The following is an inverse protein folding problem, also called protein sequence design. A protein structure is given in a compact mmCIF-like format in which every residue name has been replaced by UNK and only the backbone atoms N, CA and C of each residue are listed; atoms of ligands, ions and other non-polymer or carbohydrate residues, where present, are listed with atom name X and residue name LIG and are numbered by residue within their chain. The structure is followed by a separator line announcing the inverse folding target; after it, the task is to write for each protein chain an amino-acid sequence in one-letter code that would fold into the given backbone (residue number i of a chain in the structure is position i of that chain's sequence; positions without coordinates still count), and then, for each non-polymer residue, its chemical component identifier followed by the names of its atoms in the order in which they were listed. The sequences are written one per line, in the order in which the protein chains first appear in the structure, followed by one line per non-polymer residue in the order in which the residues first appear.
data_IF_160166118206
#
_entry.id   IF_160166118206
#
_cell.length_a   1.000
_cell.length_b   1.000
_cell.length_c   1.000
_cell.angle_alpha   90.00
_cell.angle_beta   90.00
_cell.angle_gamma   90.00
#
_symmetry.space_group_name_H-M   'P 1'
#
loop_
_entity.id
_entity.type
_entity.pdbx_description
1 polymer ?
#
# COMPACT_ATOMS: atom_id res chain seq x y z
N UNK A 1 -17.38 22.87 -15.06
CA UNK A 1 -17.58 21.69 -13.88
C UNK A 1 -16.02 21.96 -13.01
N UNK A 2 -16.63 21.66 -11.82
CA UNK A 2 -15.19 21.90 -10.64
C UNK A 2 -14.56 20.82 -10.78
N UNK A 3 -13.18 21.18 -11.17
CA UNK A 3 -12.02 20.43 -11.25
C UNK A 3 -11.72 19.57 -10.29
N UNK A 4 -10.59 18.54 -10.24
CA UNK A 4 -10.29 17.82 -9.03
C UNK A 4 -8.83 17.84 -9.18
N UNK A 5 -8.36 18.02 -8.01
CA UNK A 5 -6.93 18.43 -7.50
C UNK A 5 -6.67 17.30 -6.18
N UNK A 6 -5.17 17.22 -6.12
CA UNK A 6 -4.56 16.80 -5.49
C UNK A 6 -3.57 17.32 -4.27
N UNK A 7 -3.95 17.33 -3.38
CA UNK A 7 -2.81 18.53 -2.76
C UNK A 7 -2.26 17.49 -1.55
N UNK A 8 -0.48 17.92 -1.62
CA UNK A 8 0.23 16.72 -1.10
C UNK A 8 1.18 17.22 -0.16
N UNK A 9 0.96 17.02 1.02
CA UNK A 9 1.81 17.55 2.29
C UNK A 9 3.09 16.38 3.02
N UNK A 10 3.83 16.72 3.57
CA UNK A 10 4.44 15.46 4.64
C UNK A 10 3.71 15.00 5.63
N UNK A 11 4.29 14.21 6.22
CA UNK A 11 3.75 13.49 7.30
C UNK A 11 3.74 14.47 8.16
N UNK A 12 2.47 14.63 9.25
CA UNK A 12 2.06 14.83 10.46
C UNK A 12 3.33 15.17 11.17
N UNK A 13 3.31 16.35 11.96
CA UNK A 13 4.93 17.04 12.76
C UNK A 13 5.86 16.74 11.44
N UNK A 14 6.27 16.81 10.92
CA UNK A 14 7.09 16.97 9.82
C UNK A 14 7.59 18.67 10.19
N UNK A 15 6.53 19.36 10.07
CA UNK A 15 6.93 20.98 10.22
C UNK A 15 6.83 21.08 11.69
N UNK A 16 6.30 20.82 12.57
CA UNK A 16 6.03 21.10 13.98
C UNK A 16 4.37 22.20 13.95
N UNK A 17 4.49 22.95 14.23
CA UNK A 17 2.84 24.06 14.82
C UNK A 17 3.10 25.24 13.35
N UNK A 18 3.98 24.97 12.46
CA UNK A 18 4.49 25.80 11.20
C UNK A 18 2.37 25.06 10.36
N UNK A 19 2.84 26.61 9.43
CA UNK A 19 1.40 26.40 8.38
C UNK A 19 1.25 25.48 7.46
N UNK A 20 2.69 25.09 6.78
CA UNK A 20 3.36 23.56 6.52
C UNK A 20 2.28 22.53 6.82
N UNK A 21 1.87 22.29 8.68
CA UNK A 21 2.05 20.71 8.98
C UNK A 21 0.78 20.86 9.06
N UNK A 22 -0.23 19.67 8.75
CA UNK A 22 -1.42 19.18 8.38
C UNK A 22 -3.25 19.54 9.31
N UNK A 23 -1.81 18.86 10.92
CA UNK A 23 -3.13 19.65 11.55
C UNK A 23 -3.05 21.54 11.78
N UNK A 24 -2.15 22.07 11.57
CA UNK A 24 -2.04 23.42 11.45
C UNK A 24 -3.49 23.80 10.21
N UNK A 25 -2.90 22.82 8.90
CA UNK A 25 -3.82 23.71 7.67
C UNK A 25 -5.39 23.15 8.42
N UNK A 26 -5.43 21.54 8.49
CA UNK A 26 -7.19 21.38 9.27
C UNK A 26 -7.51 22.67 10.35
N UNK A 27 -7.29 22.85 11.27
CA UNK A 27 -7.61 23.56 12.79
C UNK A 27 -7.96 24.63 11.87
N UNK A 28 -6.72 25.70 11.02
CA UNK A 28 -7.13 27.06 10.32
C UNK A 28 -7.92 27.30 8.98
N UNK A 29 -8.36 25.70 8.28
CA UNK A 29 -8.72 25.78 7.35
C UNK A 29 -8.18 26.49 6.47
N UNK A 30 -7.06 26.30 6.03
CA UNK A 30 -5.91 26.91 5.16
C UNK A 30 -4.85 26.19 5.29
N UNK A 31 -5.14 26.14 3.38
CA UNK A 31 -3.79 25.01 2.72
C UNK A 31 -2.98 25.53 2.36
N UNK A 32 -1.78 25.77 2.87
CA UNK A 32 -0.70 26.47 2.58
C UNK A 32 1.00 26.24 1.45
N UNK A 33 0.87 27.24 0.36
CA UNK A 33 1.57 26.63 -0.91
C UNK A 33 2.58 27.94 -0.94
N UNK A 34 3.62 27.56 -1.30
CA UNK A 34 5.03 28.31 -2.48
C UNK A 34 3.54 29.25 -3.65
N UNK A 35 3.68 30.66 -3.53
CA UNK A 35 3.20 31.45 -4.99
C UNK A 35 3.71 30.69 -6.19
N UNK A 36 5.05 30.12 -6.24
CA UNK A 36 5.26 29.54 -7.10
C UNK A 36 5.15 28.05 -7.56
N UNK A 37 4.23 27.53 -6.68
CA UNK A 37 3.85 26.64 -7.15
C UNK A 37 3.21 26.27 -8.68
N UNK A 38 3.70 25.23 -9.76
CA UNK A 38 2.90 25.50 -11.18
C UNK A 38 1.83 25.57 -11.41
N UNK A 39 0.76 24.84 -10.69
CA UNK A 39 -0.61 24.68 -10.80
C UNK A 39 -1.36 25.41 -9.91
N UNK A 40 -0.78 26.03 -8.86
CA UNK A 40 -1.76 27.47 -8.00
C UNK A 40 -2.75 28.22 -8.70
N UNK A 41 -2.03 28.86 -9.66
CA UNK A 41 -2.92 29.80 -10.50
C UNK A 41 -4.13 29.03 -11.47
N UNK A 42 -4.35 27.58 -11.40
CA UNK A 42 -4.97 27.03 -11.88
C UNK A 42 -6.26 26.89 -11.13
N UNK A 43 -6.33 26.59 -9.72
CA UNK A 43 -7.17 26.32 -8.95
C UNK A 43 -8.22 27.11 -8.66
N UNK A 44 -9.63 26.91 -8.78
CA UNK A 44 -10.70 28.20 -8.76
C UNK A 44 -11.37 27.96 -7.20
N UNK A 45 -12.17 28.37 -6.79
CA UNK A 45 -13.12 28.56 -6.27
C UNK A 45 -14.32 26.86 -6.64
N UNK A 46 -14.33 26.28 -5.55
CA UNK A 46 -15.56 24.81 -5.82
C UNK A 46 -14.89 24.03 -6.26
N UNK A 47 -13.61 24.03 -6.50
CA UNK A 47 -12.60 22.91 -7.13
C UNK A 47 -12.58 22.05 -5.96
N UNK A 48 -12.46 20.42 -5.96
CA UNK A 48 -12.42 19.42 -5.31
C UNK A 48 -10.79 19.40 -4.60
N UNK A 49 -10.75 18.93 -3.53
CA UNK A 49 -9.41 18.62 -3.20
C UNK A 49 -9.40 17.25 -2.69
N UNK A 50 -8.23 16.41 -3.18
CA UNK A 50 -8.18 14.79 -2.20
C UNK A 50 -6.89 15.47 -1.87
N UNK A 51 -6.77 14.94 -0.26
CA UNK A 51 -5.56 14.96 0.27
C UNK A 51 -4.44 13.90 0.09
N UNK A 52 -2.99 14.07 0.40
CA UNK A 52 -2.14 13.39 0.29
C UNK A 52 -0.73 13.56 0.57
N UNK A 53 -0.63 12.70 1.51
CA UNK A 53 0.89 12.43 2.52
C UNK A 53 1.83 11.78 1.28
N UNK A 54 2.95 12.46 0.67
CA UNK A 54 3.91 11.60 -0.13
C UNK A 54 4.47 10.41 0.62
N UNK A 55 4.46 9.59 -0.03
CA UNK A 55 5.04 8.16 0.74
C UNK A 55 4.30 7.28 1.65
N UNK A 56 3.19 7.64 1.49
CA UNK A 56 1.74 6.86 2.48
C UNK A 56 0.80 7.27 1.75
N UNK A 57 0.22 8.10 1.28
CA UNK A 57 -1.64 7.45 0.71
C UNK A 57 -2.44 8.94 0.97
N UNK A 58 -3.67 8.44 0.76
CA UNK A 58 -4.61 9.51 0.53
C UNK A 58 -5.35 9.62 2.08
N UNK A 59 -5.73 10.66 2.44
CA UNK A 59 -5.96 11.04 3.91
C UNK A 59 -7.24 11.55 4.14
N UNK A 60 -7.85 12.32 2.73
CA UNK A 60 -9.17 12.98 3.19
C UNK A 60 -9.48 14.09 2.00
N UNK A 61 -10.54 14.56 1.97
CA UNK A 61 -10.72 15.66 0.92
C UNK A 61 -10.88 17.39 1.50
N UNK A 62 -11.52 18.17 0.65
CA UNK A 62 -12.51 19.08 0.58
C UNK A 62 -12.64 20.15 -0.29
N UNK A 63 -13.43 20.94 -0.28
CA UNK A 63 -13.55 22.08 -0.88
C UNK A 63 -12.68 23.33 -0.69
N UNK A 64 -12.59 23.81 -2.12
CA UNK A 64 -12.01 25.20 -2.26
C UNK A 64 -13.03 26.46 -2.03
N UNK A 65 -12.68 26.42 -0.66
CA UNK A 65 -13.55 27.81 -0.48
C UNK A 65 -13.66 29.33 -1.27
N UNK A 66 -12.85 29.76 -1.51
CA UNK A 66 -12.00 31.41 -1.76
C UNK A 66 -11.52 30.74 -2.77
N UNK A 67 -10.60 31.79 -3.19
CA UNK A 67 -9.50 32.44 -4.37
C UNK A 67 -8.29 32.32 -3.39
N UNK A 68 -7.03 32.16 -4.09
CA UNK A 68 -5.85 31.97 -3.37
C UNK A 68 -5.68 33.89 -2.24
N UNK A 69 -5.52 33.28 -1.29
CA UNK A 69 -4.95 34.51 -0.56
C UNK A 69 -3.29 34.66 -0.59
N UNK A 70 -2.70 35.71 -0.44
CA UNK A 70 -1.28 35.61 -0.85
C UNK A 70 -0.68 36.27 0.96
N UNK A 71 0.08 35.87 1.62
CA UNK A 71 0.86 35.91 2.99
C UNK A 71 1.55 37.05 2.96
N UNK A 72 0.98 38.06 3.09
CA UNK A 72 2.09 39.58 2.85
C UNK A 72 3.05 39.22 4.44
N UNK A 73 2.53 38.14 5.61
CA UNK A 73 3.88 38.64 6.49
C UNK A 73 4.76 37.11 6.40
N UNK A 74 4.98 36.63 5.22
CA UNK A 74 5.89 35.10 4.83
C UNK A 74 7.06 35.71 5.81
N UNK A 75 8.26 37.08 5.01
CA UNK A 75 8.99 37.04 5.28
C UNK A 75 9.48 37.22 7.16
N UNK A 76 8.34 38.20 7.78
CA UNK A 76 8.21 38.03 9.05
C UNK A 76 8.69 36.24 9.77
N UNK A 77 7.77 35.47 8.86
CA UNK A 77 8.25 33.75 9.31
C UNK A 77 9.33 33.38 9.32
N UNK A 78 10.30 34.03 8.57
CA UNK A 78 11.60 33.42 8.21
C UNK A 78 11.49 32.69 7.25
N UNK A 79 10.43 32.51 6.05
CA UNK A 79 10.66 31.94 4.60
C UNK A 79 11.46 32.76 3.75
N UNK A 80 12.17 31.99 3.13
CA UNK A 80 12.68 32.47 1.74
C UNK A 80 12.11 32.91 0.77
N UNK A 81 10.87 32.51 0.60
CA UNK A 81 9.33 32.98 -0.46
C UNK A 81 8.97 33.14 -0.60
N UNK A 82 7.67 33.48 -0.85
CA UNK A 82 6.20 34.37 -1.13
C UNK A 82 5.71 33.28 -0.87
N UNK A 83 4.39 33.08 -0.18
CA UNK A 83 3.82 32.33 0.13
C UNK A 83 1.92 32.68 0.12
N UNK A 84 1.26 31.66 0.47
CA UNK A 84 -0.25 31.90 0.54
C UNK A 84 -1.16 30.73 0.95
N UNK A 85 -2.00 30.68 0.95
CA UNK A 85 -3.40 29.40 1.08
C UNK A 85 -4.49 29.64 -0.14
N UNK A 86 -5.16 28.65 -0.11
CA UNK A 86 -6.42 28.42 -0.54
C UNK A 86 -7.40 28.22 1.15
N UNK A 87 -8.36 29.32 1.24
CA UNK A 87 -9.26 28.76 1.85
C UNK A 87 -10.01 27.65 1.82
N UNK A 88 -10.05 26.34 3.10
CA UNK A 88 -10.82 25.26 2.70
C UNK A 88 -12.12 25.27 2.90
N UNK A 89 -13.09 24.50 3.06
CA UNK A 89 -14.22 24.34 3.83
C UNK A 89 -14.79 22.87 3.42
N UNK A 90 -16.00 22.13 3.96
CA UNK A 90 -16.05 20.80 3.92
C UNK A 90 -15.44 19.69 3.70
N UNK A 91 -14.04 19.85 4.93
CA UNK A 91 -13.64 19.20 5.29
C UNK A 91 -13.98 17.87 5.83
N UNK A 92 -13.45 16.55 4.60
CA UNK A 92 -13.68 15.55 5.43
C UNK A 92 -12.09 14.58 5.70
N UNK A 93 -11.91 14.27 6.50
CA UNK A 93 -11.12 13.60 7.76
C UNK A 93 -11.20 11.92 7.32
N UNK A 94 -10.48 11.37 6.87
CA UNK A 94 -11.09 9.68 6.69
C UNK A 94 -10.19 9.24 8.41
N UNK A 95 -10.90 8.45 8.56
CA UNK A 95 -10.70 7.86 9.64
C UNK A 95 -9.57 6.47 9.53
N UNK A 96 -8.72 6.56 8.05
CA UNK A 96 -8.23 5.88 7.39
C UNK A 96 -6.86 6.44 6.66
N UNK A 97 -5.52 6.27 6.84
CA UNK A 97 -4.81 6.70 5.53
C UNK A 97 -4.79 5.35 4.54
N UNK A 98 -5.26 5.83 2.78
CA UNK A 98 -5.22 4.89 1.78
C UNK A 98 -3.96 4.75 1.64
N UNK A 99 -3.42 3.33 1.30
CA UNK A 99 -2.15 3.92 1.25
C UNK A 99 -1.87 3.58 0.15
N UNK A 100 -0.94 4.70 -0.85
CA UNK A 100 -0.52 5.14 -2.17
C UNK A 100 -0.61 3.68 -2.63
N UNK A 101 0.30 2.69 -2.38
CA UNK A 101 0.33 1.14 -3.01
C UNK A 101 -0.93 0.72 -4.09
N UNK A 102 -1.28 0.83 -3.00
CA UNK A 102 -2.77 0.33 -3.19
C UNK A 102 -3.36 0.64 -4.41
N UNK A 103 -3.49 1.95 -4.55
CA UNK A 103 -4.38 2.54 -6.08
C UNK A 103 -3.31 2.79 -7.28
N UNK A 104 -2.03 3.09 -6.93
CA UNK A 104 -0.72 4.00 -7.47
C UNK A 104 -1.02 2.91 -9.20
N UNK A 105 -1.45 1.90 -9.20
CA UNK A 105 -0.88 1.25 -10.76
C UNK A 105 -2.78 1.83 -11.55
N UNK A 106 -3.97 2.30 -10.60
CA UNK A 106 -5.18 3.10 -11.10
C UNK A 106 -4.86 4.58 -11.38
N UNK A 107 -3.96 4.99 -11.40
CA UNK A 107 -4.00 6.41 -10.77
C UNK A 107 -3.19 6.87 -12.19
N UNK A 108 -3.02 8.08 -12.69
CA UNK A 108 -2.04 8.91 -13.99
C UNK A 108 -1.20 8.81 -12.83
N UNK A 109 -0.09 8.29 -13.54
CA UNK A 109 1.53 8.33 -12.80
C UNK A 109 1.85 9.79 -13.07
N UNK A 110 1.28 10.57 -14.14
CA UNK A 110 1.51 12.63 -14.10
C UNK A 110 1.79 12.58 -12.86
N UNK A 111 3.07 13.14 -12.64
CA UNK A 111 3.13 14.45 -11.50
C UNK A 111 3.74 13.90 -10.04
N UNK A 112 3.04 13.02 -9.68
CA UNK A 112 3.40 12.31 -8.20
C UNK A 112 4.06 12.88 -7.46
N UNK A 113 4.94 13.31 -7.66
CA UNK A 113 6.08 14.41 -7.18
C UNK A 113 5.16 16.10 -6.71
N UNK A 114 4.33 16.14 -7.56
CA UNK A 114 3.56 17.60 -7.21
C UNK A 114 3.12 18.20 -5.86
N UNK A 115 3.35 19.24 -5.37
CA UNK A 115 2.33 19.62 -4.09
C UNK A 115 1.05 19.67 -4.83
N UNK A 116 0.84 20.23 -5.87
CA UNK A 116 -0.12 20.57 -6.37
C UNK A 116 -0.55 19.68 -7.54
N UNK A 117 -1.36 18.22 -7.63
CA UNK A 117 -0.97 17.90 -8.81
C UNK A 117 -2.71 17.56 -9.13
N UNK A 118 -3.05 17.61 -10.65
CA UNK A 118 -3.96 17.99 -11.26
C UNK A 118 -4.88 16.45 -11.28
N UNK A 119 -5.83 16.27 -11.50
CA UNK A 119 -6.68 14.81 -11.04
C UNK A 119 -8.19 14.92 -11.98
N UNK A 120 -8.67 13.95 -11.88
CA UNK A 120 -10.24 13.83 -12.36
C UNK A 120 -11.02 13.16 -11.33
N UNK A 121 -12.54 13.38 -12.41
CA UNK A 121 -13.83 12.47 -11.56
C UNK A 121 -13.42 11.07 -11.37
N UNK A 122 -12.81 10.40 -12.42
CA UNK A 122 -12.68 8.81 -12.66
C UNK A 122 -12.01 8.81 -11.45
N UNK A 123 -10.36 9.34 -11.21
CA UNK A 123 -9.32 8.81 -10.29
C UNK A 123 -10.08 9.24 -8.92
N UNK A 124 -10.68 10.24 -8.60
CA UNK A 124 -11.74 10.64 -7.43
C UNK A 124 -12.71 9.02 -6.84
N UNK A 125 -13.50 8.90 -8.25
CA UNK A 125 -14.07 7.75 -7.99
C UNK A 125 -13.55 6.12 -7.97
N UNK A 126 -12.30 6.12 -8.57
CA UNK A 126 -11.01 5.43 -8.00
C UNK A 126 -10.96 4.75 -6.96
N UNK A 127 -10.60 6.38 -6.61
CA UNK A 127 -9.81 6.23 -4.95
C UNK A 127 -10.78 6.55 -4.20
N UNK A 128 -12.20 6.95 -3.64
CA UNK A 128 -12.89 6.49 -3.22
C UNK A 128 -13.35 5.23 -3.42
N UNK A 129 -13.82 4.40 -4.22
CA UNK A 129 -13.79 2.88 -4.06
C UNK A 129 -12.79 1.79 -3.32
N UNK A 130 -11.68 2.47 -3.88
CA UNK A 130 -10.79 1.63 -3.11
C UNK A 130 -10.26 1.90 -1.87
N UNK A 131 -10.68 3.56 -1.30
CA UNK A 131 -10.73 3.22 0.14
C UNK A 131 -12.03 2.78 0.65
N UNK A 132 -13.05 2.73 0.07
CA UNK A 132 -14.40 1.47 0.46
C UNK A 132 -13.94 0.51 0.71
N UNK A 133 -13.72 -0.38 -0.40
CA UNK A 133 -12.96 -1.70 -0.51
C UNK A 133 -11.57 -1.57 1.04
N UNK A 134 -10.66 -0.79 1.16
CA UNK A 134 -9.65 -0.48 1.71
C UNK A 134 -10.78 -1.06 3.26
N UNK A 135 -11.59 -0.19 3.69
CA UNK A 135 -11.80 -0.31 5.01
C UNK A 135 -13.36 -1.40 5.07
N UNK A 136 -13.53 -2.16 4.20
CA UNK A 136 -14.31 -3.15 4.21
C UNK A 136 -14.02 -4.56 4.68
N UNK A 137 -12.21 -4.32 4.31
CA UNK A 137 -11.46 -5.73 4.49
C UNK A 137 -10.86 -5.46 5.83
N UNK A 138 -11.29 -4.60 6.94
CA UNK A 138 -11.34 -4.14 7.88
C UNK A 138 -10.00 -3.06 8.27
N UNK A 139 -9.31 -2.67 7.08
CA UNK A 139 -8.51 -1.46 7.77
C UNK A 139 -8.94 -0.96 8.02
N UNK A 140 -8.49 0.24 9.16
CA UNK A 140 -8.85 1.53 10.41
C UNK A 140 -10.31 1.43 10.85
N UNK A 141 -10.19 0.25 10.91
CA UNK A 141 -11.56 0.31 11.72
C UNK A 141 -10.60 0.01 13.29
N UNK A 142 -9.45 -0.20 13.79
CA UNK A 142 -9.35 -0.75 14.61
C UNK A 142 -7.83 0.59 14.80
N UNK A 143 -7.43 1.19 16.16
CA UNK A 143 -6.91 2.87 16.32
C UNK A 143 -5.40 2.83 15.80
N UNK A 144 -5.63 2.15 14.63
CA UNK A 144 -3.96 2.14 13.95
C UNK A 144 -3.45 0.70 14.29
N UNK A 145 -3.77 0.05 15.57
CA UNK A 145 -3.34 -1.37 15.50
C UNK A 145 -4.31 -2.55 15.09
N UNK A 146 -3.67 -2.83 14.19
CA UNK A 146 -4.02 -4.02 13.67
C UNK A 146 -2.89 -4.80 13.09
N UNK A 147 -2.47 -5.16 14.13
CA UNK A 147 -1.35 -6.48 13.99
C UNK A 147 -2.18 -7.82 13.14
N UNK A 148 -1.68 -7.15 11.72
CA UNK A 148 -1.83 -8.83 11.07
C UNK A 148 -0.45 -9.87 11.24
N UNK A 149 -0.85 -10.44 12.19
CA UNK A 149 0.42 -11.47 12.53
C UNK A 149 0.55 -12.22 10.90
N UNK A 150 1.66 -12.35 10.41
CA UNK A 150 1.82 -14.06 9.76
C UNK A 150 1.14 -14.99 9.74
N UNK A 151 1.27 -15.31 10.78
CA UNK A 151 0.17 -16.67 11.40
C UNK A 151 -1.20 -16.42 11.49
N UNK A 152 -1.61 -15.11 11.71
CA UNK A 152 -3.15 -15.06 11.12
C UNK A 152 -3.29 -15.04 9.78
N UNK A 153 -2.89 -14.81 8.88
CA UNK A 153 -2.63 -14.84 7.59
C UNK A 153 -2.39 -16.58 6.72
N UNK A 154 -1.79 -17.33 7.70
CA UNK A 154 -1.45 -18.47 7.60
C UNK A 154 -2.76 -19.25 7.65
N UNK A 155 -3.20 -19.09 9.25
CA UNK A 155 -4.25 -19.76 9.19
C UNK A 155 -5.69 -19.61 8.59
N UNK A 156 -5.73 -18.13 8.09
CA UNK A 156 -6.36 -17.69 7.24
C UNK A 156 -6.30 -18.31 5.36
N UNK A 157 -5.34 -18.79 5.22
CA UNK A 157 -4.98 -19.20 3.65
C UNK A 157 -4.76 -20.63 4.23
N UNK A 158 -4.38 -21.62 5.17
CA UNK A 158 -4.62 -22.83 5.40
C UNK A 158 -6.20 -23.22 5.46
N UNK A 159 -7.33 -22.46 6.13
CA UNK A 159 -8.95 -22.75 6.22
C UNK A 159 -9.19 -22.93 4.57
N UNK A 160 -8.47 -22.02 3.79
CA UNK A 160 -8.62 -21.89 2.22
C UNK A 160 -8.46 -22.01 1.17
N UNK A 161 -7.11 -23.40 1.72
CA UNK A 161 -6.30 -23.95 0.68
C UNK A 161 -6.40 -24.66 -0.56
N UNK A 162 -7.99 -24.96 -0.06
CA UNK A 162 -8.88 -26.08 -1.10
C UNK A 162 -8.93 -25.29 -2.17
N UNK A 163 -9.21 -23.95 -2.12
CA UNK A 163 -9.70 -22.86 -3.80
C UNK A 163 -8.42 -22.95 -4.44
N UNK A 164 -7.20 -22.89 -3.94
CA UNK A 164 -5.86 -23.42 -4.88
C UNK A 164 -5.84 -24.53 -5.25
N UNK A 165 -7.14 -25.56 -5.07
CA UNK A 165 -6.57 -26.95 -5.50
C UNK A 165 -5.74 -28.13 -4.82
N UNK A 166 -5.26 -27.11 -3.89
CA UNK A 166 -4.10 -27.72 -3.09
C UNK A 166 -4.51 -28.67 -1.56
N UNK A 167 -4.09 -29.83 -0.81
CA UNK A 167 -4.16 -30.06 0.26
C UNK A 167 -3.07 -29.76 1.08
N UNK A 168 -2.87 -29.80 2.37
CA UNK A 168 -1.74 -29.89 3.12
C UNK A 168 -1.16 -30.94 3.01
N UNK A 169 0.32 -30.62 3.17
CA UNK A 169 0.80 -32.14 3.40
C UNK A 169 0.93 -33.32 4.21
N UNK A 170 1.73 -33.74 4.82
CA UNK A 170 1.71 -34.53 6.22
C UNK A 170 1.61 -33.61 7.49
N UNK A 171 1.06 -34.30 8.49
CA UNK A 171 1.27 -33.78 9.60
C UNK A 171 2.36 -32.78 10.11
N UNK A 172 3.48 -33.84 10.05
CA UNK A 172 4.81 -33.68 10.52
C UNK A 172 6.06 -32.27 9.86
N UNK A 173 5.20 -32.34 8.82
CA UNK A 173 5.81 -31.18 7.64
C UNK A 173 5.09 -30.30 7.41
N UNK A 174 3.35 -29.80 7.45
CA UNK A 174 2.84 -29.12 7.05
C UNK A 174 2.42 -27.74 7.16
N UNK A 175 2.76 -27.59 8.68
CA UNK A 175 3.44 -25.74 8.55
C UNK A 175 4.37 -25.58 9.82
N UNK A 176 4.85 -24.60 9.39
CA UNK A 176 5.61 -23.38 10.28
C UNK A 176 6.89 -24.36 10.72
N UNK A 177 7.73 -25.84 9.30
CA UNK A 177 8.62 -26.61 9.23
C UNK A 177 9.63 -25.90 9.39
N UNK A 178 10.90 -26.25 10.29
CA UNK A 178 11.85 -26.06 10.33
C UNK A 178 12.79 -26.82 9.43
N UNK A 179 13.28 -26.54 8.74
CA UNK A 179 13.67 -27.26 7.78
C UNK A 179 15.39 -27.02 8.15
N UNK A 180 15.99 -26.86 9.62
CA UNK A 180 17.56 -26.97 10.02
C UNK A 180 17.89 -25.59 9.84
N UNK A 181 19.55 -25.66 10.32
CA UNK A 181 20.15 -24.52 10.87
C UNK A 181 20.15 -23.76 8.94
N UNK A 182 20.44 -22.92 8.63
CA UNK A 182 21.17 -22.08 7.55
C UNK A 182 19.79 -21.98 6.24
N UNK A 183 18.18 -22.93 6.70
CA UNK A 183 17.48 -22.76 5.73
C UNK A 183 16.40 -21.97 6.34
N UNK A 184 16.41 -22.18 6.99
CA UNK A 184 15.05 -21.66 8.07
C UNK A 184 13.41 -22.42 8.09
N UNK A 185 12.54 -21.85 8.54
CA UNK A 185 11.13 -22.17 8.53
C UNK A 185 10.29 -22.08 7.70
N UNK A 186 9.36 -22.92 7.56
CA UNK A 186 8.56 -22.85 6.05
C UNK A 186 6.59 -22.47 6.90
N UNK A 187 6.30 -21.53 5.92
CA UNK A 187 5.04 -21.09 6.08
C UNK A 187 4.06 -22.57 6.17
N UNK A 188 4.08 -22.99 4.93
CA UNK A 188 3.17 -23.74 4.45
C UNK A 188 3.82 -24.86 3.66
N UNK A 189 3.45 -26.44 3.66
CA UNK A 189 3.82 -26.89 2.54
C UNK A 189 2.37 -28.23 2.46
N UNK A 190 1.97 -27.82 0.69
CA UNK A 190 1.04 -28.48 0.51
C UNK A 190 1.04 -29.65 -0.52
N UNK A 191 0.50 -30.08 -1.15
CA UNK A 191 0.12 -31.26 -2.17
C UNK A 191 -0.76 -30.26 -3.41
N UNK A 192 -0.18 -30.64 -4.49
CA UNK A 192 -1.06 -30.37 -5.77
C UNK A 192 -1.89 -31.91 -6.25
N UNK A 193 -2.87 -31.44 -6.98
CA UNK A 193 -3.83 -32.84 -7.78
C UNK A 193 -2.81 -33.77 -8.50
N UNK A 194 -1.81 -33.73 -8.45
CA UNK A 194 -0.59 -34.68 -9.38
C UNK A 194 0.46 -34.92 -7.81
N UNK A 195 -0.16 -34.72 -6.71
CA UNK A 195 0.62 -35.02 -5.93
C UNK A 195 2.49 -34.54 -5.40
N UNK A 196 2.77 -33.78 -6.27
CA UNK A 196 3.52 -32.50 -5.95
C UNK A 196 3.30 -31.94 -4.89
N UNK A 197 4.68 -31.76 -4.37
CA UNK A 197 5.38 -30.71 -3.04
C UNK A 197 5.08 -29.15 -3.80
N UNK A 198 4.27 -28.51 -3.03
CA UNK A 198 3.97 -27.14 -2.71
C UNK A 198 4.37 -26.10 -2.13
N UNK A 199 5.74 -25.49 -1.69
CA UNK A 199 5.89 -24.95 -0.55
C UNK A 199 5.14 -23.39 -0.90
N UNK A 200 4.50 -22.72 0.07
CA UNK A 200 3.78 -21.50 0.29
C UNK A 200 4.77 -20.75 1.19
N UNK A 201 5.37 -19.71 1.08
CA UNK A 201 5.79 -18.24 1.54
C UNK A 201 4.67 -17.55 1.80
N UNK A 202 4.08 -17.01 3.27
CA UNK A 202 3.11 -15.95 3.06
C UNK A 202 4.03 -14.80 3.55
N UNK A 203 3.45 -13.17 2.94
CA UNK A 203 4.17 -12.25 3.40
C UNK A 203 2.78 -11.66 3.73
N UNK A 204 2.62 -11.08 5.45
CA UNK A 204 1.50 -10.11 6.10
C UNK A 204 1.74 -8.92 5.06
N UNK A 205 2.81 -7.89 4.35
CA UNK A 205 3.02 -6.57 3.76
C UNK A 205 3.39 -7.12 2.32
N UNK A 206 3.61 -5.62 1.58
CA UNK A 206 4.76 -5.64 0.41
C UNK A 206 6.06 -6.99 0.76
N UNK A 207 6.11 -7.27 -0.18
CA UNK A 207 7.70 -7.79 0.02
C UNK A 207 8.77 -7.58 -1.09
N UNK A 208 9.64 -7.74 -1.36
CA UNK A 208 10.82 -7.43 -2.94
C UNK A 208 11.53 -8.89 -2.85
N UNK A 209 11.84 -8.83 -4.22
CA UNK A 209 12.46 -10.29 -4.57
C UNK A 209 13.48 -10.92 -3.67
N UNK A 210 13.87 -10.22 -2.15
CA UNK A 210 14.44 -11.50 -1.29
C UNK A 210 14.00 -12.66 -0.97
N UNK A 211 12.28 -12.54 -1.15
CA UNK A 211 11.20 -13.55 -0.81
C UNK A 211 11.50 -15.14 -1.75
N UNK A 212 12.16 -14.63 -3.08
CA UNK A 212 12.54 -15.41 -4.04
C UNK A 212 13.57 -16.18 -3.66
N UNK A 213 14.43 -15.78 -2.96
CA UNK A 213 15.79 -16.86 -2.72
C UNK A 213 15.56 -17.47 -1.55
N UNK A 214 14.33 -16.66 -0.67
CA UNK A 214 14.10 -17.55 0.88
C UNK A 214 13.28 -18.99 0.69
N UNK A 215 11.85 -18.96 -0.70
CA UNK A 215 11.31 -19.69 -1.18
C UNK A 215 12.41 -20.68 -1.91
N UNK A 216 13.63 -20.54 -2.56
CA UNK A 216 13.81 -21.56 -3.33
C UNK A 216 14.79 -22.21 -2.33
N UNK A 217 15.59 -21.61 -1.44
CA UNK A 217 15.63 -22.80 -0.22
C UNK A 217 15.31 -23.48 0.34
N UNK A 218 13.57 -23.37 0.81
CA UNK A 218 12.55 -23.91 1.28
C UNK A 218 12.88 -25.11 -0.04
N UNK A 219 12.40 -24.81 -1.38
CA UNK A 219 12.06 -25.64 -2.10
C UNK A 219 13.09 -26.64 -2.52
N UNK A 220 14.32 -26.15 -2.41
CA UNK A 220 15.63 -27.59 -2.48
C UNK A 220 16.21 -28.29 -1.67
N UNK A 221 15.53 -27.71 -0.33
CA UNK A 221 15.71 -28.96 0.76
C UNK A 221 14.22 -29.67 0.68
N UNK A 222 13.27 -29.01 0.53
CA UNK A 222 11.98 -30.19 0.22
C UNK A 222 12.33 -30.98 -1.19
N UNK A 223 12.77 -30.55 -2.14
CA UNK A 223 13.31 -31.77 -2.93
C UNK A 223 14.33 -32.79 -2.42
N UNK A 224 15.46 -32.46 -1.76
CA UNK A 224 16.64 -33.04 -1.57
C UNK A 224 15.58 -34.27 -0.61
N UNK A 225 14.92 -33.84 0.69
CA UNK A 225 14.70 -34.37 1.55
C UNK A 225 13.34 -35.32 1.58
N UNK A 226 12.57 -35.03 0.78
CA UNK A 226 11.33 -35.63 0.67
C UNK A 226 10.79 -36.18 -1.41
N UNK A 227 10.58 -35.51 -2.29
CA UNK A 227 10.23 -34.85 -3.24
C UNK A 227 11.23 -36.27 -4.34
N UNK A 228 12.60 -36.27 -4.20
CA UNK A 228 13.04 -37.15 -4.86
C UNK A 228 12.83 -38.85 -4.62
N UNK A 229 12.83 -39.13 -3.15
CA UNK A 229 12.05 -40.40 -2.78
C UNK A 229 10.94 -40.73 -3.53
N UNK A 230 10.04 -39.80 -3.63
CA UNK A 230 8.96 -39.91 -3.88
C UNK A 230 8.39 -39.88 -5.33
N UNK A 231 9.55 -39.53 -6.13
CA UNK A 231 10.08 -38.81 -7.81
C UNK A 231 9.32 -37.71 -8.29
N UNK A 232 8.54 -36.67 -7.06
CA UNK A 232 7.78 -35.73 -7.24
C UNK A 232 8.35 -34.28 -7.70
N UNK A 233 7.48 -33.57 -8.21
CA UNK A 233 8.42 -32.30 -8.31
C UNK A 233 8.22 -30.94 -6.93
N UNK A 234 8.51 -30.36 -6.77
CA UNK A 234 8.23 -29.40 -5.53
C UNK A 234 8.34 -27.61 -6.43
N UNK A 235 7.13 -27.29 -6.17
CA UNK A 235 6.69 -25.75 -6.74
C UNK A 235 6.55 -25.27 -5.66
N UNK A 236 6.61 -23.55 -5.96
CA UNK A 236 6.75 -22.58 -4.99
C UNK A 236 5.73 -21.49 -5.23
N UNK A 237 4.86 -21.09 -4.25
CA UNK A 237 3.80 -19.72 -4.59
C UNK A 237 4.39 -19.18 -2.86
N UNK A 238 4.48 -17.53 -3.76
CA UNK A 238 4.78 -16.64 -3.07
C UNK A 238 3.23 -16.47 -2.40
N UNK A 239 2.31 -15.67 -1.19
CA UNK A 239 1.27 -14.95 -1.40
C UNK A 239 1.59 -13.71 -0.46
N UNK A 240 1.19 -12.63 -1.44
CA UNK A 240 1.16 -11.46 -0.77
C UNK A 240 0.33 -10.29 -0.95
N UNK A 241 0.03 -9.55 -0.34
CA UNK A 241 -0.70 -8.55 -0.72
C UNK A 241 -0.38 -7.48 -1.57
N UNK A 242 0.54 -7.24 -1.73
CA UNK A 242 1.02 -6.46 -3.09
C UNK A 242 2.42 -6.82 -3.34
N UNK A 243 2.95 -7.24 -4.55
CA UNK A 243 4.39 -6.89 -5.24
C UNK A 243 4.84 -5.97 -6.17
N UNK A 244 6.25 -5.67 -6.27
CA UNK A 244 6.46 -5.04 -6.98
C UNK A 244 7.04 -5.94 -8.23
N UNK A 245 7.36 -4.78 -9.64
CA UNK A 245 8.22 -5.49 -10.58
C UNK A 245 9.76 -6.15 -10.31
N UNK A 246 10.43 -6.37 -9.36
CA UNK A 246 11.30 -6.65 -9.02
C UNK A 246 11.12 -8.13 -8.67
N UNK A 247 10.23 -8.27 -7.98
CA UNK A 247 9.22 -9.43 -7.46
C UNK A 247 8.69 -10.55 -8.28
N UNK A 248 8.02 -9.79 -8.96
CA UNK A 248 7.11 -10.32 -10.28
C UNK A 248 8.02 -10.80 -11.17
N UNK A 249 9.45 -10.06 -12.00
CA UNK A 249 10.30 -10.81 -12.68
C UNK A 249 11.43 -11.53 -12.59
N UNK A 250 11.63 -11.49 -10.90
CA UNK A 250 12.68 -12.76 -10.29
C UNK A 250 11.95 -13.83 -10.37
N UNK A 251 10.56 -14.08 -9.53
CA UNK A 251 9.49 -14.97 -9.10
C UNK A 251 9.51 -15.31 -10.72
N UNK A 252 8.59 -14.91 -11.61
CA UNK A 252 8.95 -15.37 -13.19
C UNK A 252 10.33 -16.18 -13.68
N UNK A 253 11.34 -15.30 -13.74
CA UNK A 253 12.53 -16.46 -14.01
C UNK A 253 12.78 -17.67 -13.17
N UNK A 254 12.53 -17.79 -11.66
CA UNK A 254 12.63 -19.25 -11.09
C UNK A 254 11.51 -19.89 -10.95
N UNK A 255 10.87 -19.27 -12.19
CA UNK A 255 9.20 -20.27 -12.27
C UNK A 255 8.55 -20.37 -10.89
N UNK A 256 8.45 -19.15 -10.55
CA UNK A 256 7.75 -18.85 -8.76
C UNK A 256 6.58 -18.43 -9.41
N UNK A 257 5.49 -19.09 -8.66
CA UNK A 257 3.78 -18.39 -8.70
C UNK A 257 3.87 -17.12 -7.77
N UNK A 258 3.42 -16.00 -8.14
CA UNK A 258 3.34 -14.91 -7.12
C UNK A 258 1.43 -14.53 -7.32
N UNK A 259 0.78 -14.67 -6.05
CA UNK A 259 -0.33 -14.80 -5.57
C UNK A 259 -0.63 -13.63 -4.76
N UNK A 260 -1.55 -12.61 -4.86
CA UNK A 260 -2.25 -11.78 -4.17
C UNK A 260 -3.39 -12.19 -3.24
N UNK A 261 -2.81 -12.07 -2.36
CA UNK A 261 -3.99 -11.73 -1.04
C UNK A 261 -4.93 -11.10 -0.85
N UNK A 262 -6.33 -11.34 -0.74
CA UNK A 262 -6.98 -10.40 -0.55
C UNK A 262 -7.83 -11.12 0.46
N UNK A 263 -8.00 -9.93 1.59
CA UNK A 263 -9.19 -10.44 2.70
C UNK A 263 -10.43 -9.96 2.75
N UNK A 264 -11.47 -10.52 1.80
CA UNK A 264 -12.40 -9.81 1.66
C UNK A 264 -13.73 -10.63 2.28
#
# INVERSE_FOLDING_TARGET
MSSVWIFSNKKKGSYGESDWDTDTILKKKRYYFKESEPNRKNIKKGDLVLFRVYGSGFWGSCEISDDWVPDEKWRDKGRDVATGWFPIKSVINWNVVLPYEIIRSELSNKNSRMRIAKSNSEEKSKIEFAKKIYIDLGYGATDGNFFVLESGVEEAVKANISQLKLKLAEDSIQQQCDLGIGVGRTDLICRDEDNNFVVLELKATQTSDYVVGQILRYMGYIQENWAEKEKVKVKGIIMTPSYDEHLRLAAKAANIQVLRLRIT
#
